data_IF_930225834117
#
_entry.id   IF_930225834117
#
_cell.length_a   1.000
_cell.length_b   1.000
_cell.length_c   1.000
_cell.angle_alpha   90.00
_cell.angle_beta   90.00
_cell.angle_gamma   90.00
#
_symmetry.space_group_name_H-M   'P 1'
#
loop_
_entity.id
_entity.type
_entity.pdbx_description
1 polymer ?
#
# COMPACT_ATOMS: atom_id res chain seq x y z
N UNK A 1 -2.93 -11.59 -7.82
CA UNK A 1 -3.13 -11.27 -6.10
C UNK A 1 -4.47 -11.30 -5.04
N UNK A 2 -4.77 -11.71 -4.46
CA UNK A 2 -6.25 -12.01 -3.54
C UNK A 2 -6.07 -10.88 -2.80
N UNK A 3 -7.62 -10.82 -2.23
CA UNK A 3 -7.51 -9.36 -1.44
C UNK A 3 -6.96 -10.14 0.08
N UNK A 4 -6.23 -9.18 0.64
CA UNK A 4 -5.24 -9.64 1.64
C UNK A 4 -4.38 -8.57 2.42
N UNK A 5 -4.10 -8.91 3.76
CA UNK A 5 -3.07 -8.31 4.85
C UNK A 5 -1.29 -8.25 3.85
N UNK A 6 -0.93 -7.17 3.69
CA UNK A 6 0.41 -7.39 3.98
C UNK A 6 1.27 -6.78 4.12
N UNK A 7 2.61 -6.85 4.17
CA UNK A 7 3.62 -5.18 4.65
C UNK A 7 3.91 -4.80 3.14
N UNK A 8 4.36 -3.34 3.25
CA UNK A 8 4.55 -2.70 1.63
C UNK A 8 6.00 -2.02 2.00
N UNK A 9 6.86 -2.06 1.20
CA UNK A 9 8.00 -1.20 1.23
C UNK A 9 7.69 0.11 0.24
N UNK A 10 8.21 1.62 0.76
CA UNK A 10 7.74 2.61 -0.27
C UNK A 10 9.29 3.19 -0.27
N UNK A 11 10.42 2.73 0.11
CA UNK A 11 11.77 3.36 -0.14
C UNK A 11 12.58 2.45 0.02
N UNK A 12 13.76 2.01 -0.70
CA UNK A 12 15.20 1.24 -1.10
C UNK A 12 15.49 1.07 0.51
N UNK A 13 15.41 1.59 1.27
CA UNK A 13 15.91 1.81 2.55
C UNK A 13 14.73 1.66 4.00
N UNK A 14 13.71 2.28 3.63
CA UNK A 14 12.47 2.47 4.70
C UNK A 14 12.09 1.23 5.03
N UNK A 15 11.43 1.20 6.35
CA UNK A 15 10.73 0.08 6.73
C UNK A 15 9.36 -0.33 6.16
N UNK A 16 9.37 -1.58 6.41
CA UNK A 16 8.13 -1.83 5.52
C UNK A 16 6.93 -1.50 6.82
N UNK A 17 5.28 -1.58 6.08
CA UNK A 17 4.42 -0.85 7.15
C UNK A 17 3.49 -1.83 6.59
N UNK A 18 2.09 -2.13 7.41
CA UNK A 18 1.28 -3.03 7.14
C UNK A 18 0.41 -2.11 6.01
N UNK A 19 0.05 -2.98 4.93
CA UNK A 19 -1.00 -2.13 3.86
C UNK A 19 -2.47 -3.88 4.22
N UNK A 20 -3.21 -3.49 3.39
CA UNK A 20 -4.58 -4.06 2.40
C UNK A 20 -4.46 -3.88 1.29
N UNK A 21 -4.14 -5.18 0.71
CA UNK A 21 -4.18 -4.91 -0.85
C UNK A 21 -4.61 -5.60 -1.97
N UNK A 22 -5.30 -5.31 -2.79
CA UNK A 22 -6.15 -6.43 -3.49
C UNK A 22 -5.98 -6.03 -5.00
N UNK A 23 -5.99 -6.70 -6.00
CA UNK A 23 -6.03 -6.76 -7.22
C UNK A 23 -7.41 -6.55 -7.71
N UNK A 24 -7.86 -5.20 -8.69
CA UNK A 24 -8.61 -4.61 -9.55
C UNK A 24 -8.66 -4.77 -10.65
N UNK A 25 -9.38 -5.17 -11.77
CA UNK A 25 -9.44 -4.79 -12.75
C UNK A 25 -7.46 -4.44 -13.31
N UNK A 26 -7.10 -5.82 -12.79
CA UNK A 26 -5.57 -5.36 -13.33
C UNK A 26 -4.44 -4.40 -12.55
N UNK A 27 -5.73 -3.48 -11.80
CA UNK A 27 -5.04 -2.29 -11.05
C UNK A 27 -4.61 -2.98 -9.54
N UNK A 28 -3.51 -2.75 -8.94
CA UNK A 28 -3.42 -2.81 -7.40
C UNK A 28 -3.56 -1.31 -6.43
N UNK A 29 -4.62 -2.07 -5.98
CA UNK A 29 -5.16 -1.11 -4.99
C UNK A 29 -4.43 -1.35 -3.20
N UNK A 30 -3.75 -0.45 -2.71
CA UNK A 30 -3.25 -0.54 -1.70
C UNK A 30 -3.63 -0.02 -0.81
N UNK A 31 -4.31 -0.19 0.57
CA UNK A 31 -4.17 0.90 1.54
C UNK A 31 -3.50 0.29 2.81
N UNK A 32 -2.81 1.60 3.24
CA UNK A 32 -2.10 1.67 4.45
C UNK A 32 -3.04 1.57 5.50
N UNK A 33 -3.01 0.41 6.79
CA UNK A 33 -2.94 0.56 7.73
C UNK A 33 -3.27 2.00 8.67
N UNK A 34 -2.62 2.37 8.81
CA UNK A 34 -1.38 3.40 9.83
C UNK A 34 -1.01 4.80 8.55
N UNK A 35 -1.38 5.96 8.72
CA UNK A 35 -1.32 7.34 8.01
C UNK A 35 0.18 7.24 7.51
N UNK A 36 0.91 7.03 6.15
CA UNK A 36 1.64 7.44 5.49
C UNK A 36 1.99 8.49 5.49
N UNK A 37 2.97 9.61 5.26
CA UNK A 37 3.73 10.50 4.65
C UNK A 37 4.26 10.44 3.43
N UNK A 38 4.75 11.46 2.34
CA UNK A 38 5.35 11.52 1.67
C UNK A 38 5.51 10.12 0.15
N UNK A 39 3.88 9.80 0.26
CA UNK A 39 3.49 8.58 -0.71
C UNK A 39 3.12 9.61 -2.19
N UNK A 40 3.81 9.38 -3.59
CA UNK A 40 3.37 10.21 -4.54
C UNK A 40 3.42 9.33 -5.70
N UNK A 41 2.77 9.58 -7.02
CA UNK A 41 2.77 9.18 -7.99
C UNK A 41 4.46 9.15 -8.47
N UNK A 42 4.99 7.65 -9.07
CA UNK A 42 6.16 7.75 -9.67
C UNK A 42 6.80 7.13 -9.16
N UNK A 43 6.71 7.20 -7.19
CA UNK A 43 7.42 6.13 -6.52
C UNK A 43 7.43 4.41 -6.80
N UNK A 44 7.89 3.58 -6.07
CA UNK A 44 7.74 2.27 -6.06
C UNK A 44 7.59 1.64 -5.08
N UNK A 45 6.63 0.87 -4.93
CA UNK A 45 5.55 0.26 -3.99
C UNK A 45 6.32 -1.70 -4.18
N UNK A 46 7.24 -1.87 -2.85
CA UNK A 46 6.94 -3.49 -3.36
C UNK A 46 6.03 -4.21 -1.76
N UNK A 47 5.36 -4.84 -2.46
CA UNK A 47 4.58 -5.86 -1.46
C UNK A 47 5.13 -7.19 -0.82
N UNK A 48 5.45 -7.88 0.19
CA UNK A 48 5.86 -8.65 0.62
C UNK A 48 4.49 -9.20 1.74
N UNK A 49 4.83 -10.88 1.40
CA UNK A 49 3.89 -11.58 2.33
C UNK A 49 4.98 -12.55 3.28
N UNK A 50 5.25 -11.96 4.84
CA UNK A 50 6.23 -12.35 5.28
C UNK A 50 7.51 -11.74 4.66
N UNK A 51 8.36 -12.96 4.99
CA UNK A 51 10.10 -12.23 3.85
C UNK A 51 9.52 -12.30 2.84
N UNK A 52 9.24 -12.44 1.78
CA UNK A 52 8.81 -13.18 0.70
C UNK A 52 8.28 -11.62 -0.48
N UNK A 53 8.67 -11.35 -1.02
CA UNK A 53 8.83 -10.62 -2.53
C UNK A 53 7.58 -11.15 -3.32
N UNK A 54 5.96 -11.00 -3.28
CA UNK A 54 5.20 -11.40 -3.89
C UNK A 54 3.95 -9.94 -4.65
N UNK A 55 4.70 -8.89 -5.03
CA UNK A 55 4.10 -8.14 -6.16
C UNK A 55 5.33 -6.41 -5.99
N UNK A 56 5.44 -5.50 -7.37
CA UNK A 56 5.70 -4.53 -7.13
C UNK A 56 5.11 -3.62 -8.29
N UNK A 57 4.92 -2.34 -8.08
CA UNK A 57 4.12 -1.82 -8.49
C UNK A 57 5.03 -0.51 -8.65
N UNK A 58 4.61 0.43 -9.47
CA UNK A 58 4.73 2.15 -9.61
C UNK A 58 3.69 2.72 -9.54
N UNK A 59 3.29 3.71 -8.51
CA UNK A 59 2.44 4.38 -7.91
C UNK A 59 2.05 5.26 -8.94
N UNK A 60 0.77 4.85 -9.52
CA UNK A 60 0.16 5.90 -10.57
C UNK A 60 -0.87 6.69 -10.05
N UNK A 61 -1.46 6.93 -8.89
CA UNK A 61 -2.31 7.42 -8.25
C UNK A 61 -2.27 7.88 -6.74
N UNK A 62 -2.45 8.76 -6.03
CA UNK A 62 -2.80 8.69 -4.20
C UNK A 62 -3.64 9.22 -4.17
N UNK A 63 -4.72 8.92 -3.12
CA UNK A 63 -5.84 9.27 -2.17
C UNK A 63 -5.46 9.37 -0.63
N UNK A 64 -6.48 10.89 -0.02
CA UNK A 64 -6.08 10.12 1.12
C UNK A 64 -7.59 9.53 1.77
N UNK A 65 -7.29 8.74 2.43
CA UNK A 65 -8.25 7.86 3.02
C UNK A 65 -9.35 9.36 3.89
N UNK A 66 -10.82 8.72 3.20
CA UNK A 66 -11.39 9.87 4.10
C UNK A 66 -11.16 9.20 5.63
N UNK A 67 -11.22 10.88 6.59
CA UNK A 67 -11.23 10.14 8.00
C UNK A 67 -12.78 9.76 8.26
N UNK A 68 -13.21 8.77 8.29
CA UNK A 68 -14.61 8.47 9.05
C UNK A 68 -13.92 8.67 10.39
N UNK A 69 -15.15 10.02 10.77
CA UNK A 69 -15.64 10.60 11.79
C UNK A 69 -16.49 9.77 12.34
N UNK A 70 -15.72 8.88 13.32
CA UNK A 70 -16.99 8.41 14.46
C UNK A 70 -17.35 9.55 15.11
N UNK A 71 -19.31 10.01 14.60
CA UNK A 71 -19.72 10.52 15.82
C UNK A 71 -19.58 9.91 16.76
N UNK A 72 -19.61 10.14 17.83
CA UNK A 72 -19.76 9.67 19.28
C UNK A 72 -21.39 10.69 19.74
#
# INVERSE_FOLDING_TARGET
MGPGTYTAQLRAHGGETEVTAELVDGTLEVSFTEPVRGVAPGQAIVLYDGTRVVGSATIATTSRAAKTHSAV
#
